data_IF_982220039955
#
_entry.id   IF_982220039955
#
_cell.length_a   1.000
_cell.length_b   1.000
_cell.length_c   1.000
_cell.angle_alpha   90.00
_cell.angle_beta   90.00
_cell.angle_gamma   90.00
#
_symmetry.space_group_name_H-M   'P 1'
#
loop_
_entity.id
_entity.type
_entity.pdbx_description
1 polymer ?
#
# COMPACT_ATOMS: atom_id res chain seq x y z
N UNK A 1 19.72 11.48 -3.20
CA UNK A 1 18.97 10.25 -3.97
C UNK A 1 18.83 10.53 -5.55
N UNK A 2 19.70 9.56 -5.91
CA UNK A 2 20.04 9.64 -7.46
C UNK A 2 19.25 8.41 -8.15
N UNK A 3 18.41 8.53 -9.56
CA UNK A 3 17.64 7.82 -9.84
C UNK A 3 16.61 7.57 -9.28
N UNK A 4 15.61 8.41 -9.07
CA UNK A 4 14.09 9.01 -9.01
C UNK A 4 13.64 10.45 -9.76
N UNK A 5 12.57 10.24 -9.97
CA UNK A 5 12.17 11.40 -10.54
C UNK A 5 11.14 12.56 -9.48
N UNK A 6 11.66 13.58 -9.25
CA UNK A 6 11.47 14.46 -7.87
C UNK A 6 10.04 14.48 -7.60
N UNK A 7 9.37 14.30 -8.26
CA UNK A 7 7.46 14.37 -8.03
C UNK A 7 7.04 12.62 -7.95
N UNK A 8 7.60 11.77 -7.94
CA UNK A 8 7.16 10.19 -7.97
C UNK A 8 7.85 9.55 -6.38
N UNK A 9 7.34 8.67 -5.85
CA UNK A 9 7.82 8.14 -4.95
C UNK A 9 7.55 6.49 -5.30
N UNK A 10 8.82 5.50 -4.91
CA UNK A 10 8.93 4.21 -4.57
C UNK A 10 8.66 3.79 -3.09
N UNK A 11 7.96 2.21 -3.56
CA UNK A 11 8.13 1.72 -2.64
C UNK A 11 8.32 -0.09 -3.14
N UNK A 12 8.88 -0.63 -1.82
CA UNK A 12 9.30 -2.12 -2.34
C UNK A 12 8.04 -2.78 -2.63
N UNK A 13 7.94 -3.56 -3.35
CA UNK A 13 6.73 -4.24 -3.69
C UNK A 13 6.88 -5.33 -2.46
N UNK A 14 5.67 -6.35 -2.08
CA UNK A 14 5.45 -6.78 -0.96
C UNK A 14 5.27 -6.15 0.52
N UNK A 15 5.79 -5.19 1.16
CA UNK A 15 5.58 -4.38 2.38
C UNK A 15 3.84 -4.44 2.59
N UNK A 16 3.68 -4.38 3.81
CA UNK A 16 2.52 -4.30 4.57
C UNK A 16 1.54 -5.66 4.42
N UNK A 17 2.13 -6.75 4.81
CA UNK A 17 1.04 -7.83 5.01
C UNK A 17 -0.10 -7.48 6.50
N UNK A 18 -0.91 -8.07 6.25
CA UNK A 18 -2.12 -7.78 7.19
C UNK A 18 -2.83 -8.93 7.75
N UNK A 19 -2.48 -9.63 6.71
CA UNK A 19 -2.74 -11.34 7.29
C UNK A 19 -1.94 -12.17 8.44
N UNK A 20 -2.85 -12.48 9.45
CA UNK A 20 -2.29 -13.20 10.78
C UNK A 20 -1.48 -14.65 10.20
N UNK A 21 -1.93 -15.35 8.93
CA UNK A 21 -0.82 -16.44 8.51
C UNK A 21 0.31 -15.85 8.44
N UNK A 22 1.14 -14.85 7.90
CA UNK A 22 2.02 -14.30 8.03
C UNK A 22 2.76 -13.51 8.92
N UNK A 23 3.23 -14.63 10.30
CA UNK A 23 3.96 -13.72 11.22
C UNK A 23 4.69 -13.03 11.36
N UNK A 24 5.77 -13.32 10.20
CA UNK A 24 6.98 -12.73 9.93
C UNK A 24 6.65 -11.11 9.40
N UNK A 25 6.14 -11.05 8.84
CA UNK A 25 5.80 -10.06 7.82
C UNK A 25 4.27 -9.26 8.25
N UNK A 26 4.04 -9.58 9.05
CA UNK A 26 2.98 -9.13 9.84
C UNK A 26 2.45 -7.86 10.25
N UNK A 27 2.24 -6.70 10.13
CA UNK A 27 1.95 -5.23 10.37
C UNK A 27 3.35 -4.37 10.02
N UNK A 28 4.20 -5.34 9.09
CA UNK A 28 5.77 -4.30 8.66
C UNK A 28 5.23 -3.79 7.32
N UNK A 29 5.87 -2.45 7.16
CA UNK A 29 5.70 -1.79 5.88
C UNK A 29 3.99 -0.99 5.63
N UNK A 30 4.08 -0.85 4.32
CA UNK A 30 2.41 -0.81 4.04
C UNK A 30 2.64 -1.15 2.78
N UNK A 31 1.20 -1.18 2.57
CA UNK A 31 0.55 -1.87 1.57
C UNK A 31 0.62 -1.50 0.47
N UNK A 32 1.20 -0.85 -0.43
CA UNK A 32 0.79 -0.08 -1.64
C UNK A 32 -0.73 -0.22 -2.63
N UNK A 33 -0.71 -1.64 -2.91
CA UNK A 33 -2.14 -1.91 -3.36
C UNK A 33 -3.46 -1.43 -2.59
N UNK A 34 -3.63 -1.10 -1.19
CA UNK A 34 -4.37 0.00 -0.92
C UNK A 34 -4.86 0.95 -1.62
N UNK A 35 -3.57 1.64 -2.26
CA UNK A 35 -3.70 2.84 -2.95
C UNK A 35 -4.54 3.04 -4.25
N UNK A 36 -4.33 1.80 -4.88
CA UNK A 36 -4.85 1.40 -6.12
C UNK A 36 -6.53 1.45 -6.19
N UNK A 37 -7.18 1.89 -6.94
CA UNK A 37 -9.05 2.38 -7.25
C UNK A 37 -8.93 1.13 -7.90
N UNK A 38 -9.68 0.10 -7.25
CA UNK A 38 -10.18 -1.19 -7.73
C UNK A 38 -11.70 -0.40 -7.74
N UNK A 39 -12.42 -0.29 -9.23
CA UNK A 39 -13.57 -0.05 -9.88
C UNK A 39 -13.73 0.10 -10.99
N UNK A 40 -14.64 -0.48 -11.58
CA UNK A 40 -15.46 -0.10 -12.84
C UNK A 40 -14.64 1.13 -13.70
N UNK A 41 -14.35 2.18 -13.45
CA UNK A 41 -14.10 3.60 -13.60
C UNK A 41 -12.69 3.26 -14.18
N UNK A 42 -11.97 2.72 -13.29
CA UNK A 42 -10.13 2.50 -13.49
C UNK A 42 -9.69 1.41 -13.82
N UNK A 43 -10.77 0.55 -13.90
CA UNK A 43 -10.51 -0.60 -15.26
C UNK A 43 -10.48 -0.18 -16.99
N UNK A 44 -8.97 -0.90 -17.54
CA UNK A 44 -9.20 -0.81 -18.72
C UNK A 44 -10.39 -1.37 -19.41
N UNK A 45 -10.95 -0.59 -20.39
CA UNK A 45 -12.34 -1.42 -21.31
C UNK A 45 -12.39 -2.02 -21.94
N UNK A 46 -10.69 -2.29 -22.45
CA UNK A 46 -10.67 -3.26 -23.10
C UNK A 46 -10.30 -4.33 -22.72
N UNK A 47 -9.41 -5.04 -21.95
CA UNK A 47 -8.85 -6.17 -21.60
C UNK A 47 -9.22 -5.73 -19.94
N UNK A 48 -9.82 -5.19 -19.35
CA UNK A 48 -10.54 -5.26 -17.64
C UNK A 48 -9.28 -5.34 -16.53
N UNK A 49 -7.45 -5.12 -17.52
CA UNK A 49 -6.86 -4.99 -16.62
C UNK A 49 -6.97 -3.53 -15.61
N UNK A 50 -6.05 -3.90 -14.39
CA UNK A 50 -6.39 -3.02 -12.99
C UNK A 50 -5.34 -1.73 -13.76
N UNK A 51 -5.96 -0.20 -13.36
CA UNK A 51 -5.23 0.70 -12.91
C UNK A 51 -4.02 0.40 -11.74
N UNK A 52 -2.49 0.68 -12.13
CA UNK A 52 -1.76 0.57 -11.60
C UNK A 52 -0.69 1.89 -10.85
N UNK A 53 -1.05 3.46 -11.94
CA UNK A 53 -0.67 4.59 -11.25
C UNK A 53 -1.76 4.98 -10.11
N UNK A 54 -0.85 5.82 -8.87
CA UNK A 54 -2.02 6.28 -7.95
C UNK A 54 -1.55 7.74 -7.82
N UNK A 55 -2.38 8.72 -7.13
CA UNK A 55 -1.80 9.93 -7.11
C UNK A 55 -1.63 9.92 -5.32
N UNK A 56 -0.41 10.35 -4.75
CA UNK A 56 -0.48 10.59 -3.59
C UNK A 56 -0.29 11.62 -2.96
N UNK A 57 -0.77 11.60 -1.25
CA UNK A 57 -0.15 12.85 -0.77
C UNK A 57 0.91 12.51 0.66
N UNK A 58 2.25 12.80 0.93
CA UNK A 58 3.09 12.27 1.58
C UNK A 58 2.66 13.17 3.03
N UNK A 59 2.85 12.95 3.89
CA UNK A 59 2.68 13.39 5.26
C UNK A 59 3.85 12.85 6.35
N UNK A 60 4.37 13.97 7.10
CA UNK A 60 5.12 13.74 8.13
C UNK A 60 4.44 12.98 9.41
N UNK A 61 5.06 11.57 10.19
CA UNK A 61 4.34 11.42 11.21
C UNK A 61 5.39 11.33 12.26
N UNK A 62 4.92 10.94 13.54
CA UNK A 62 5.44 11.35 14.61
C UNK A 62 5.64 10.31 15.28
N UNK A 63 5.06 9.15 14.96
CA UNK A 63 4.88 7.99 15.30
C UNK A 63 5.40 6.45 14.28
N UNK A 64 5.34 5.52 14.88
CA UNK A 64 4.79 4.29 14.14
C UNK A 64 3.52 4.16 14.57
N UNK A 65 2.73 3.78 13.55
CA UNK A 65 1.25 3.28 13.26
C UNK A 65 1.27 1.74 13.56
N UNK A 66 1.14 1.04 14.88
CA UNK A 66 0.74 -0.21 15.30
C UNK A 66 -0.62 -0.59 14.38
N UNK A 67 -0.40 -1.99 13.48
CA UNK A 67 -1.61 -2.07 13.41
C UNK A 67 -1.74 -3.46 13.75
N UNK A 68 -3.09 -3.14 14.07
CA UNK A 68 -3.50 -4.11 15.97
C UNK A 68 -4.74 -5.62 14.75
N UNK A 69 -4.28 -5.22 13.41
CA UNK A 69 -5.04 -6.33 12.89
C UNK A 69 -6.42 -5.58 12.36
N UNK A 70 -7.10 -6.37 11.25
CA UNK A 70 -8.82 -6.37 11.22
C UNK A 70 -9.28 -6.66 12.11
N UNK A 71 -9.93 -5.73 13.08
CA UNK A 71 -11.07 -5.99 13.96
C UNK A 71 -10.10 -5.79 15.42
N UNK A 72 -9.11 -4.90 15.76
CA UNK A 72 -8.29 -4.25 16.68
C UNK A 72 -8.14 -5.20 18.20
N UNK A 73 -8.35 -6.55 17.96
CA UNK A 73 -7.96 -7.14 19.40
C UNK A 73 -6.42 -7.78 18.99
N UNK A 74 -5.81 -6.84 19.90
CA UNK A 74 -3.90 -7.33 20.45
C UNK A 74 -4.45 -8.24 20.64
N UNK A 75 -3.45 -9.79 20.17
CA UNK A 75 -3.52 -11.05 20.78
C UNK A 75 -2.84 -11.26 22.51
#
# INVERSE_FOLDING_TARGET
>A
MQGQHPKTIAISACSGAWAKGAPIAYGKGTNFNILLESDAKHACPVCWSQETATMVKVYKIDHRIEFDGVGGKKL
#
